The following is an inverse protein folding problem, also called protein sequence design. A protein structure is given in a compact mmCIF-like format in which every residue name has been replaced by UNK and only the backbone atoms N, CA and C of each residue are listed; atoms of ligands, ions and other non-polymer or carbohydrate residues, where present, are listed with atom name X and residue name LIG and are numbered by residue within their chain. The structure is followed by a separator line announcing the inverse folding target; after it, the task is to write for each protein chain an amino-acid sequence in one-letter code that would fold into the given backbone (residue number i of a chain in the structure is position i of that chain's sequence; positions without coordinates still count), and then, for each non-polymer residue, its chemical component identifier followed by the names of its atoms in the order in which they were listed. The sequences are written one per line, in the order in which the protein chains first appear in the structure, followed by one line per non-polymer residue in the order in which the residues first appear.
data_IF_949396894966
#
_entry.id   IF_949396894966
#
_cell.length_a   1.000
_cell.length_b   1.000
_cell.length_c   1.000
_cell.angle_alpha   90.00
_cell.angle_beta   90.00
_cell.angle_gamma   90.00
#
_symmetry.space_group_name_H-M   'P 1'
#
loop_
_entity.id
_entity.type
_entity.pdbx_description
1 polymer ?
#
# COMPACT_ATOMS: atom_id res chain seq x y z
N UNK A 1 3.88 -3.94 -23.52
CA UNK A 1 2.53 -3.73 -23.57
C UNK A 1 1.99 -2.25 -24.49
N UNK A 2 0.74 -2.01 -24.47
CA UNK A 2 0.24 -0.90 -24.94
C UNK A 2 -0.71 -0.45 -24.42
N UNK A 3 -1.00 1.18 -24.63
CA UNK A 3 -2.00 2.33 -24.00
C UNK A 3 -3.28 1.71 -23.55
N UNK A 4 -3.99 1.32 -24.65
CA UNK A 4 -5.66 0.43 -25.05
C UNK A 4 -5.43 -0.91 -24.08
N UNK A 5 -4.88 -1.52 -23.95
CA UNK A 5 -4.74 -2.89 -23.46
C UNK A 5 -4.66 -2.72 -21.52
N UNK A 6 -3.57 -1.62 -21.26
CA UNK A 6 -3.44 -0.85 -19.89
C UNK A 6 -4.60 -0.30 -19.21
N UNK A 7 -5.45 0.16 -20.29
CA UNK A 7 -6.73 1.08 -20.01
C UNK A 7 -7.65 -0.36 -19.69
N UNK A 8 -7.79 -1.11 -20.42
CA UNK A 8 -8.61 -2.70 -20.65
C UNK A 8 -8.56 -3.37 -19.36
N UNK A 9 -7.30 -3.32 -18.76
CA UNK A 9 -7.13 -4.29 -17.91
C UNK A 9 -7.67 -3.32 -16.64
N UNK A 10 -7.20 -1.87 -16.39
CA UNK A 10 -7.56 -1.43 -15.37
C UNK A 10 -9.20 -0.84 -15.41
N UNK A 11 -9.36 -0.93 -16.57
CA UNK A 11 -11.28 -0.63 -16.73
C UNK A 11 -11.61 -2.02 -15.62
N UNK A 12 -11.17 -3.25 -16.00
CA UNK A 12 -11.89 -4.31 -15.24
C UNK A 12 -11.69 -4.85 -13.98
N UNK A 13 -10.43 -4.39 -13.27
CA UNK A 13 -9.41 -4.54 -12.43
C UNK A 13 -9.19 -3.64 -11.62
N UNK A 14 -9.07 -3.61 -10.49
CA UNK A 14 -8.89 -2.50 -9.40
C UNK A 14 -6.95 -2.59 -9.23
N UNK A 15 -6.13 -1.76 -9.51
CA UNK A 15 -4.92 -1.55 -9.10
C UNK A 15 -4.46 -2.64 -8.16
N UNK A 16 -4.81 -3.26 -7.15
CA UNK A 16 -4.94 -3.90 -5.81
C UNK A 16 -4.90 -5.47 -6.73
N UNK A 17 -6.38 -5.63 -6.99
CA UNK A 17 -6.49 -7.20 -8.09
C UNK A 17 -5.40 -7.30 -9.49
N UNK A 18 -5.49 -6.47 -10.07
CA UNK A 18 -4.17 -6.89 -10.80
C UNK A 18 -3.04 -7.07 -10.64
N UNK A 19 -1.89 -6.62 -9.54
CA UNK A 19 -0.99 -6.82 -8.88
C UNK A 19 -1.07 -8.28 -8.40
N UNK A 20 -2.50 -8.28 -7.39
CA UNK A 20 -1.99 -9.94 -6.68
C UNK A 20 -2.07 -10.98 -8.03
N UNK A 21 -2.87 -10.52 -9.19
CA UNK A 21 -3.17 -11.45 -10.31
C UNK A 21 -1.86 -11.48 -11.22
N UNK A 22 -1.29 -10.58 -11.12
CA UNK A 22 0.07 -10.99 -11.82
C UNK A 22 0.95 -11.50 -11.09
N UNK A 23 1.15 -11.12 -9.64
CA UNK A 23 2.24 -11.82 -8.83
C UNK A 23 1.84 -13.43 -8.57
N UNK A 24 0.59 -13.12 -8.39
CA UNK A 24 -0.19 -14.92 -8.02
C UNK A 24 -0.01 -15.74 -9.67
N UNK A 25 0.38 -14.93 -10.30
CA UNK A 25 0.15 -16.22 -11.76
C UNK A 25 -1.11 -16.57 -12.58
N UNK A 26 -1.83 -15.12 -12.03
CA UNK A 26 -3.47 -15.88 -12.58
C UNK A 26 -3.73 -15.48 -13.68
N UNK A 27 -2.80 -15.66 -15.01
CA UNK A 27 -3.64 -15.31 -16.24
C UNK A 27 -5.16 -15.25 -16.64
N UNK A 28 -5.69 -16.19 -16.14
CA UNK A 28 -7.03 -16.52 -16.46
C UNK A 28 -8.21 -15.15 -16.18
N UNK A 29 -7.61 -14.31 -14.69
CA UNK A 29 -7.96 -13.41 -14.43
C UNK A 29 -7.75 -12.11 -15.33
N UNK A 30 -7.24 -11.87 -15.80
CA UNK A 30 -6.31 -10.96 -16.54
C UNK A 30 -7.05 -11.10 -18.31
N UNK A 31 -7.27 -12.37 -18.46
CA UNK A 31 -7.89 -12.66 -19.55
C UNK A 31 -9.45 -12.51 -19.64
N UNK A 32 -9.87 -12.09 -18.69
CA UNK A 32 -11.03 -11.46 -18.46
C UNK A 32 -11.35 -10.18 -19.31
N UNK A 33 -10.31 -9.71 -19.22
CA UNK A 33 -10.66 -7.49 -19.77
C UNK A 33 -10.75 -8.21 -21.27
N UNK A 34 -11.96 -6.97 -21.72
CA UNK A 34 -12.08 -6.98 -23.19
C UNK A 34 -10.26 -7.05 -24.32
N UNK A 35 -10.33 -7.61 -24.95
CA UNK A 35 -9.16 -8.00 -26.18
C UNK A 35 -7.93 -8.27 -25.18
N UNK A 36 -8.35 -9.29 -23.99
CA UNK A 36 -6.83 -9.53 -23.37
C UNK A 36 -7.10 -11.25 -23.80
N UNK A 37 -6.22 -11.71 -24.76
CA UNK A 37 -6.24 -13.45 -24.80
C UNK A 37 -5.65 -13.82 -24.47
N UNK A 38 -5.51 -15.26 -24.48
CA UNK A 38 -4.67 -16.58 -23.36
C UNK A 38 -3.45 -16.06 -23.56
N UNK A 39 -2.67 -16.07 -24.60
CA UNK A 39 -1.32 -15.80 -25.14
C UNK A 39 -0.82 -14.37 -24.26
N UNK A 40 -1.95 -13.35 -24.64
CA UNK A 40 -1.17 -12.00 -24.13
C UNK A 40 -1.11 -12.04 -22.71
N UNK A 41 -2.20 -12.41 -22.07
CA UNK A 41 -2.21 -12.53 -20.64
C UNK A 41 -1.23 -13.40 -19.77
N UNK A 42 -0.62 -14.56 -20.63
CA UNK A 42 0.33 -15.31 -20.12
C UNK A 42 1.93 -14.34 -20.02
N UNK A 43 1.90 -13.43 -21.59
CA UNK A 43 2.81 -12.90 -21.54
C UNK A 43 3.04 -11.46 -20.45
N UNK A 44 1.63 -10.72 -19.79
CA UNK A 44 1.67 -10.04 -18.90
C UNK A 44 2.12 -10.40 -17.36
N UNK A 45 1.46 -11.67 -16.98
CA UNK A 45 2.07 -12.05 -16.01
C UNK A 45 3.56 -12.44 -15.79
N UNK A 46 4.14 -12.56 -17.04
CA UNK A 46 5.73 -13.12 -16.98
C UNK A 46 6.35 -11.57 -16.52
N UNK A 47 5.68 -11.14 -17.48
CA UNK A 47 6.30 -9.35 -18.08
C UNK A 47 6.88 -8.76 -16.87
N UNK A 48 5.33 -8.62 -16.00
CA UNK A 48 5.29 -7.51 -14.65
C UNK A 48 5.50 -8.73 -13.00
N UNK A 49 5.40 -9.72 -13.24
CA UNK A 49 5.73 -10.77 -12.23
C UNK A 49 7.10 -9.82 -11.63
N UNK A 50 6.62 -9.41 -10.28
CA UNK A 50 8.14 -8.98 -9.15
C UNK A 50 8.14 -7.43 -9.87
N UNK A 51 7.59 -6.77 -10.57
CA UNK A 51 8.05 -5.73 -10.50
C UNK A 51 6.85 -4.69 -10.24
N UNK A 52 5.56 -5.35 -9.87
CA UNK A 52 4.13 -4.25 -9.37
C UNK A 52 4.18 -4.23 -8.09
N UNK A 53 4.73 -5.21 -7.17
CA UNK A 53 4.80 -5.13 -5.63
C UNK A 53 5.83 -3.98 -5.16
N UNK A 54 6.11 -3.42 -5.88
CA UNK A 54 6.84 -2.22 -5.67
C UNK A 54 6.68 -0.66 -5.90
N UNK A 55 5.15 -0.75 -7.00
CA UNK A 55 4.80 0.45 -6.97
C UNK A 55 3.57 0.30 -6.30
N UNK A 56 2.76 -0.92 -6.27
CA UNK A 56 1.81 -0.71 -5.88
C UNK A 56 1.39 -0.67 -4.20
N UNK A 57 2.46 -0.37 -3.42
CA UNK A 57 2.27 -0.13 -2.05
C UNK A 57 0.93 0.04 -2.06
N UNK A 58 0.05 -0.79 -1.36
CA UNK A 58 -1.11 -0.67 -0.81
C UNK A 58 -1.84 0.97 -0.52
N UNK A 59 -2.68 1.78 -0.85
CA UNK A 59 -3.11 2.92 -0.52
C UNK A 59 -2.13 3.54 0.77
N UNK A 60 -1.29 4.16 1.25
CA UNK A 60 -0.45 4.57 2.85
C UNK A 60 -1.84 4.35 3.89
N UNK A 61 -1.82 3.03 4.52
CA UNK A 61 -2.83 2.90 4.94
C UNK A 61 -3.44 4.24 5.76
N UNK A 62 -5.01 4.27 5.32
CA UNK A 62 -5.42 5.91 5.66
C UNK A 62 -4.87 6.10 7.06
N UNK A 63 -5.12 4.87 7.83
CA UNK A 63 -4.36 5.13 9.30
C UNK A 63 -3.01 5.86 9.34
N UNK A 64 -2.12 5.42 8.49
CA UNK A 64 -0.89 6.03 8.43
C UNK A 64 -0.89 7.41 8.90
N UNK A 65 -1.18 7.57 7.66
CA UNK A 65 -0.93 9.46 7.29
C UNK A 65 -2.08 9.94 8.01
N UNK A 66 -3.27 9.89 8.47
CA UNK A 66 -3.81 9.98 9.45
C UNK A 66 -3.96 9.88 10.77
N UNK A 67 -2.84 9.19 11.37
CA UNK A 67 -1.84 9.45 12.34
C UNK A 67 -0.74 9.97 12.45
N UNK A 68 -0.15 9.81 11.34
CA UNK A 68 1.12 11.66 11.31
C UNK A 68 0.07 12.64 11.42
N UNK A 69 -0.78 13.37 10.61
CA UNK A 69 -1.51 13.73 10.61
C UNK A 69 -2.04 14.51 11.61
N UNK A 70 -2.44 13.88 12.37
CA UNK A 70 -3.31 14.06 13.78
C UNK A 70 -1.99 14.58 14.71
N UNK A 71 -1.02 13.96 15.11
CA UNK A 71 0.40 13.96 15.75
C UNK A 71 0.94 15.43 15.54
N UNK A 72 0.89 15.84 14.30
CA UNK A 72 1.61 16.86 13.64
C UNK A 72 0.27 18.56 14.15
N UNK A 73 -0.89 17.83 14.37
CA UNK A 73 -2.06 19.26 14.59
C UNK A 73 -1.60 19.01 15.98
N UNK A 74 -1.30 18.12 16.62
CA UNK A 74 -1.01 18.24 18.63
C UNK A 74 0.15 18.78 18.68
N UNK A 75 1.09 19.31 17.63
CA UNK A 75 2.19 20.20 17.91
C UNK A 75 3.86 19.18 17.47
N UNK A 76 3.49 17.90 17.47
CA UNK A 76 4.41 17.39 17.20
C UNK A 76 5.14 17.34 15.66
N UNK A 77 6.55 17.21 15.74
CA UNK A 77 7.70 17.50 14.53
C UNK A 77 7.04 16.46 13.61
N UNK A 78 6.52 16.58 12.37
CA UNK A 78 6.43 16.23 11.37
C UNK A 78 7.27 14.42 11.05
N UNK A 79 8.81 14.79 11.14
CA UNK A 79 9.44 13.87 11.04
C UNK A 79 9.56 12.28 11.98
N UNK A 80 9.27 13.19 13.31
CA UNK A 80 9.12 12.57 15.11
C UNK A 80 7.87 11.86 14.35
N UNK A 81 7.05 12.31 14.27
CA UNK A 81 5.69 11.49 13.86
C UNK A 81 5.64 9.95 12.64
N UNK A 82 6.31 10.79 11.90
CA UNK A 82 5.85 9.64 10.71
C UNK A 82 7.20 8.57 11.30
N UNK A 83 8.66 8.62 12.15
CA UNK A 83 9.34 7.70 12.04
C UNK A 83 8.59 6.70 13.21
N UNK A 84 8.25 7.67 14.92
CA UNK A 84 7.00 6.83 15.41
C UNK A 84 6.40 5.35 14.65
N UNK A 85 5.22 6.58 14.29
CA UNK A 85 4.39 5.55 13.33
C UNK A 85 4.72 4.78 12.29
N UNK A 86 5.62 4.88 11.72
CA UNK A 86 6.37 4.12 10.84
C UNK A 86 6.82 2.92 11.75
N UNK A 87 7.67 2.75 13.00
CA UNK A 87 8.00 1.81 13.95
C UNK A 87 7.05 0.86 14.19
N UNK A 88 5.87 1.33 14.93
CA UNK A 88 4.80 1.07 15.33
C UNK A 88 3.96 0.33 14.46
N UNK A 89 3.83 0.64 13.14
CA UNK A 89 3.08 0.13 11.82
C UNK A 89 4.03 -1.62 11.78
N UNK A 90 5.21 -1.51 12.09
CA UNK A 90 6.16 -2.17 11.53
C UNK A 90 6.09 -3.34 13.08
N UNK A 91 5.85 -3.65 13.81
CA UNK A 91 5.47 -4.84 14.86
C UNK A 91 4.14 -5.25 15.19
N UNK A 92 3.28 -4.26 14.47
CA UNK A 92 1.97 -4.71 14.52
C UNK A 92 1.35 -4.46 13.19
N UNK A 93 0.73 -4.95 12.34
CA UNK A 93 0.21 -5.28 11.35
C UNK A 93 -1.43 -4.65 11.07
N UNK A 94 -2.54 -4.97 12.78
CA UNK A 94 -3.76 -4.87 12.94
C UNK A 94 -3.88 -3.88 14.12
N UNK A 95 -3.92 -2.51 13.95
CA UNK A 95 -3.57 -1.36 14.29
C UNK A 95 -5.07 -0.92 14.20
N UNK A 96 -5.77 -0.38 15.34
CA UNK A 96 -6.94 0.52 14.69
C UNK A 96 -6.52 2.41 15.03
N UNK A 97 -7.10 3.16 14.57
CA UNK A 97 -6.45 4.61 14.22
C UNK A 97 -6.06 5.30 16.13
N UNK A 98 -7.72 5.07 17.07
CA UNK A 98 -7.30 5.46 18.05
C UNK A 98 -6.22 4.86 19.02
N UNK A 99 -5.64 3.69 18.73
CA UNK A 99 -4.78 2.59 19.65
C UNK A 99 -3.65 3.27 19.12
N UNK A 100 -3.12 3.19 18.26
CA UNK A 100 -1.93 3.52 17.44
C UNK A 100 -1.96 4.68 17.67
N UNK A 101 -2.57 6.18 17.79
CA UNK A 101 -2.35 7.19 18.19
C UNK A 101 -2.18 7.50 19.81
N UNK A 102 -2.52 6.37 20.67
CA UNK A 102 -2.40 6.31 21.50
C UNK A 102 -1.36 6.00 22.43
N UNK A 103 -0.86 4.72 21.51
CA UNK A 103 0.71 4.25 21.70
C UNK A 103 1.87 5.31 20.96
N UNK A 104 1.79 6.62 20.07
CA UNK A 104 2.66 7.13 19.36
C UNK A 104 3.12 8.18 20.15
N UNK A 105 1.91 8.64 21.03
CA UNK A 105 2.05 9.10 21.62
C UNK A 105 2.52 8.90 23.12
N UNK A 106 2.34 8.29 23.55
CA UNK A 106 3.10 7.47 24.47
C UNK A 106 4.45 7.10 24.50
N UNK A 107 4.75 6.79 23.46
CA UNK A 107 6.63 6.77 22.75
C UNK A 107 6.85 8.39 22.82
N UNK A 108 6.32 9.35 22.30
CA UNK A 108 6.35 10.36 21.84
C UNK A 108 6.94 11.21 23.51
N UNK A 109 5.76 11.21 24.59
CA UNK A 109 6.64 11.31 25.54
C UNK A 109 7.41 10.91 26.78
N UNK A 110 7.68 9.53 26.48
CA UNK A 110 8.68 8.91 27.26
C UNK A 110 10.60 9.08 26.27
N UNK A 111 10.16 9.85 24.65
CA UNK A 111 11.34 10.09 24.26
C UNK A 111 12.28 11.52 24.93
N UNK A 112 10.73 12.59 24.92
CA UNK A 112 11.35 13.71 25.68
C UNK A 112 11.22 13.69 27.01
N UNK A 113 11.00 12.83 27.78
CA UNK A 113 11.37 12.50 29.39
C UNK A 113 13.05 12.53 29.47
N UNK A 114 13.14 12.09 28.42
CA UNK A 114 15.17 11.46 28.60
C UNK A 114 16.35 12.12 27.80
N UNK A 115 15.68 13.11 27.26
CA UNK A 115 16.35 14.63 27.27
C UNK A 115 16.31 16.10 27.96
#
# INVERSE_FOLDING_TARGET
MGPRMALALLSSLSPEELTAAVEGGQWQVLAQAPGVGRRTAERVVVELKGKLSKLVQPPAAPLRDDAISALVNLGYPSKQAADVVSALLREKADWQLPDLLREALRRLVKDKALG
#
